data_IF_702542875467
#
_entry.id   IF_702542875467
#
_cell.length_a   1.000
_cell.length_b   1.000
_cell.length_c   1.000
_cell.angle_alpha   90.00
_cell.angle_beta   90.00
_cell.angle_gamma   90.00
#
_symmetry.space_group_name_H-M   'P 1'
#
loop_
_entity.id
_entity.type
_entity.pdbx_description
1 polymer ?
#
# COMPACT_ATOMS: atom_id res chain seq x y z
N UNK A 1 -7.97 -24.59 -41.11
CA UNK A 1 -8.94 -24.25 -40.14
C UNK A 1 -7.87 -23.94 -38.70
N UNK A 2 -7.83 -22.75 -38.19
CA UNK A 2 -7.29 -23.07 -36.69
C UNK A 2 -8.44 -23.86 -35.89
N UNK A 3 -7.52 -25.38 -35.31
CA UNK A 3 -7.90 -25.79 -34.05
C UNK A 3 -8.27 -25.16 -32.95
N UNK A 4 -9.17 -24.68 -32.50
CA UNK A 4 -9.53 -24.59 -30.99
C UNK A 4 -8.92 -25.24 -29.90
N UNK A 5 -7.69 -25.22 -29.59
CA UNK A 5 -6.53 -26.21 -28.68
C UNK A 5 -7.18 -25.21 -26.99
N UNK A 6 -6.87 -26.29 -26.38
CA UNK A 6 -7.15 -25.98 -24.59
C UNK A 6 -6.49 -24.85 -24.25
N UNK A 7 -5.24 -24.52 -24.53
CA UNK A 7 -4.38 -23.09 -23.94
C UNK A 7 -5.33 -21.80 -24.67
N UNK A 8 -5.62 -21.60 -26.02
CA UNK A 8 -6.19 -20.71 -26.32
C UNK A 8 -7.70 -20.37 -25.25
N UNK A 9 -8.60 -21.27 -25.06
CA UNK A 9 -9.29 -21.50 -24.45
C UNK A 9 -9.23 -21.29 -22.74
N UNK A 10 -7.94 -21.29 -22.31
CA UNK A 10 -7.44 -20.82 -21.09
C UNK A 10 -7.24 -19.76 -20.97
N UNK A 11 -6.35 -19.01 -22.29
CA UNK A 11 -6.70 -17.42 -22.15
C UNK A 11 -7.29 -16.80 -22.56
N UNK A 12 -8.37 -17.09 -23.18
CA UNK A 12 -9.65 -16.53 -23.28
C UNK A 12 -10.39 -16.30 -22.29
N UNK A 13 -10.47 -17.80 -21.30
CA UNK A 13 -11.95 -17.62 -20.33
C UNK A 13 -12.07 -16.65 -19.30
N UNK A 14 -10.86 -16.18 -18.63
CA UNK A 14 -10.93 -14.66 -18.16
C UNK A 14 -11.85 -13.67 -19.11
N UNK A 15 -11.91 -13.67 -19.71
CA UNK A 15 -12.62 -12.69 -20.82
C UNK A 15 -14.13 -13.52 -21.13
N UNK A 16 -14.17 -14.67 -21.31
CA UNK A 16 -15.31 -15.18 -21.25
C UNK A 16 -15.76 -15.29 -20.45
N UNK A 17 -15.38 -15.43 -19.01
CA UNK A 17 -16.20 -14.95 -17.50
C UNK A 17 -16.91 -13.85 -16.89
N UNK A 18 -15.74 -12.51 -17.71
CA UNK A 18 -16.11 -11.03 -17.80
C UNK A 18 -16.95 -11.22 -17.92
N UNK A 19 -17.66 -11.77 -19.85
CA UNK A 19 -18.80 -10.90 -20.48
C UNK A 19 -17.95 -10.44 -21.49
N UNK A 20 -16.70 -9.99 -21.95
CA UNK A 20 -15.88 -9.34 -22.49
C UNK A 20 -15.78 -9.68 -23.38
N UNK A 21 -15.83 -11.06 -24.52
CA UNK A 21 -15.74 -11.58 -25.22
C UNK A 21 -17.12 -11.22 -26.34
N UNK A 22 -16.65 -11.56 -27.65
CA UNK A 22 -17.83 -11.40 -28.76
C UNK A 22 -19.16 -12.11 -28.81
N UNK A 23 -20.60 -12.26 -29.08
CA UNK A 23 -21.15 -13.21 -29.42
C UNK A 23 -21.12 -14.61 -29.81
N UNK A 24 -19.84 -14.35 -30.68
CA UNK A 24 -19.96 -15.59 -31.65
C UNK A 24 -18.32 -16.38 -30.90
N UNK A 25 -17.42 -15.87 -30.19
CA UNK A 25 -16.44 -16.52 -29.33
C UNK A 25 -17.22 -17.06 -28.31
N UNK A 26 -17.84 -16.30 -27.69
CA UNK A 26 -18.58 -16.85 -26.21
C UNK A 26 -19.56 -18.51 -26.60
N UNK A 27 -20.01 -18.38 -27.81
CA UNK A 27 -20.99 -19.77 -28.15
C UNK A 27 -19.78 -20.93 -28.44
N UNK A 28 -18.62 -20.15 -29.66
CA UNK A 28 -17.56 -21.14 -29.67
C UNK A 28 -16.91 -21.95 -28.16
N UNK A 29 -16.69 -21.31 -26.92
CA UNK A 29 -15.87 -21.49 -25.86
C UNK A 29 -16.68 -22.20 -24.88
N UNK A 30 -18.12 -22.11 -24.89
CA UNK A 30 -18.87 -22.60 -24.28
C UNK A 30 -19.42 -24.24 -24.83
N UNK A 31 -19.58 -24.61 -26.12
CA UNK A 31 -19.53 -25.49 -26.39
C UNK A 31 -18.19 -26.88 -26.67
N UNK A 32 -16.92 -25.77 -26.82
CA UNK A 32 -15.68 -26.64 -26.73
C UNK A 32 -15.73 -26.92 -24.69
N UNK A 33 -16.12 -26.02 -23.97
CA UNK A 33 -16.15 -26.84 -22.61
C UNK A 33 -17.42 -27.36 -22.12
N UNK A 34 -18.33 -28.09 -22.87
CA UNK A 34 -19.32 -28.56 -22.87
C UNK A 34 -18.76 -29.92 -23.37
N UNK A 35 -17.95 -29.52 -24.33
CA UNK A 35 -17.36 -31.12 -25.05
C UNK A 35 -15.93 -31.55 -23.65
N UNK A 36 -15.78 -30.34 -23.06
CA UNK A 36 -14.18 -31.01 -22.06
C UNK A 36 -14.95 -30.61 -20.73
N UNK A 37 -14.94 -31.61 -19.93
CA UNK A 37 -15.45 -31.56 -18.53
C UNK A 37 -14.18 -30.98 -17.58
N UNK A 38 -13.29 -31.47 -18.06
CA UNK A 38 -12.16 -31.25 -16.85
C UNK A 38 -12.39 -29.63 -17.03
N UNK A 39 -11.87 -28.86 -18.48
CA UNK A 39 -12.03 -27.38 -18.80
C UNK A 39 -13.26 -26.91 -18.35
N UNK A 40 -14.45 -27.60 -18.27
CA UNK A 40 -15.65 -26.98 -17.57
C UNK A 40 -15.12 -27.06 -15.44
N UNK A 41 -14.70 -27.69 -15.29
CA UNK A 41 -14.42 -28.02 -13.98
C UNK A 41 -12.93 -26.58 -13.27
N UNK A 42 -12.06 -26.66 -14.21
CA UNK A 42 -11.10 -24.98 -14.23
C UNK A 42 -11.79 -23.39 -14.23
N UNK A 43 -12.96 -23.86 -15.55
CA UNK A 43 -13.53 -22.52 -15.40
C UNK A 43 -14.37 -22.01 -14.45
N UNK A 44 -14.77 -23.23 -13.89
CA UNK A 44 -15.96 -23.23 -12.54
C UNK A 44 -14.92 -22.60 -11.40
N UNK A 45 -13.44 -23.16 -11.22
CA UNK A 45 -12.70 -22.78 -10.33
C UNK A 45 -12.10 -21.39 -10.30
N UNK A 46 -11.97 -21.05 -11.46
CA UNK A 46 -11.62 -19.49 -12.06
C UNK A 46 -12.39 -18.72 -11.50
N UNK A 47 -14.05 -18.47 -12.25
CA UNK A 47 -15.33 -18.21 -11.55
C UNK A 47 -15.38 -17.95 -10.03
N UNK A 48 -15.31 -18.73 -9.18
CA UNK A 48 -15.04 -18.95 -8.00
C UNK A 48 -13.97 -17.92 -7.49
N UNK A 49 -12.92 -17.93 -7.80
CA UNK A 49 -11.35 -17.21 -7.49
C UNK A 49 -11.58 -15.37 -7.68
N UNK A 50 -12.52 -15.38 -9.03
CA UNK A 50 -12.21 -14.10 -9.27
C UNK A 50 -13.97 -13.56 -8.48
N UNK A 51 -14.95 -14.17 -8.42
CA UNK A 51 -15.78 -13.99 -7.53
C UNK A 51 -15.29 -13.86 -5.71
N UNK A 52 -14.43 -14.31 -5.36
CA UNK A 52 -13.47 -14.08 -4.37
C UNK A 52 -12.28 -12.89 -4.38
N UNK A 53 -12.02 -12.05 -5.75
CA UNK A 53 -11.49 -11.29 -6.08
C UNK A 53 -11.96 -10.14 -5.97
N UNK A 54 -13.32 -10.09 -6.16
CA UNK A 54 -14.61 -8.99 -6.96
C UNK A 54 -14.92 -9.01 -5.04
N UNK A 55 -14.93 -9.28 -4.15
CA UNK A 55 -15.43 -9.88 -2.67
C UNK A 55 -14.39 -8.12 -2.82
N UNK A 56 -15.38 -6.73 -3.10
CA UNK A 56 -14.97 -5.37 -2.38
C UNK A 56 -14.10 -5.89 -0.82
N UNK A 57 -12.61 -5.43 -0.83
CA UNK A 57 -12.20 -5.55 0.69
C UNK A 57 -13.27 -4.47 0.98
N UNK A 58 -14.07 -4.36 2.22
CA UNK A 58 -14.80 -3.77 2.81
C UNK A 58 -13.81 -2.35 3.03
N UNK A 59 -13.68 -1.39 2.18
CA UNK A 59 -13.54 0.00 2.65
C UNK A 59 -13.62 0.54 3.63
N UNK A 60 -14.19 -0.51 5.13
CA UNK A 60 -14.51 0.05 6.54
C UNK A 60 -13.32 1.55 6.38
N UNK A 61 -13.95 2.66 5.96
CA UNK A 61 -13.64 4.25 5.86
C UNK A 61 -13.07 4.24 7.29
N UNK A 62 -13.49 3.88 8.02
CA UNK A 62 -13.26 3.92 10.01
C UNK A 62 -12.40 2.99 10.00
N UNK A 63 -12.08 1.50 9.92
CA UNK A 63 -11.11 0.75 10.02
C UNK A 63 -9.49 1.44 9.40
N UNK A 64 -9.88 2.36 8.08
CA UNK A 64 -8.66 2.66 7.31
C UNK A 64 -8.23 4.13 8.51
N UNK A 65 -9.27 4.54 8.54
CA UNK A 65 -8.98 6.13 9.57
C UNK A 65 -8.48 5.45 11.03
N UNK A 66 -8.69 4.17 11.26
CA UNK A 66 -8.23 3.88 12.89
C UNK A 66 -6.56 3.69 13.24
N UNK A 67 -6.57 2.80 12.29
CA UNK A 67 -5.26 2.32 11.44
C UNK A 67 -4.40 3.63 11.27
N UNK A 68 -4.97 4.79 10.83
CA UNK A 68 -3.61 5.86 10.04
C UNK A 68 -3.75 6.58 11.50
N UNK A 69 -4.97 7.10 12.13
CA UNK A 69 -4.34 7.92 12.95
C UNK A 69 -3.80 7.33 14.39
N UNK A 70 -4.01 5.62 14.77
CA UNK A 70 -3.12 5.08 15.29
C UNK A 70 -1.14 5.21 15.06
N UNK A 71 -1.03 5.31 13.78
CA UNK A 71 0.54 5.03 12.99
C UNK A 71 0.93 7.04 13.43
N UNK A 72 0.27 7.68 13.30
CA UNK A 72 0.08 9.02 13.36
C UNK A 72 0.94 9.32 14.92
N UNK A 73 -0.21 9.14 15.51
CA UNK A 73 0.33 9.18 17.08
C UNK A 73 1.42 8.80 17.57
N UNK A 74 1.90 7.55 16.85
CA UNK A 74 3.27 7.26 17.13
C UNK A 74 4.35 7.95 16.46
N UNK A 75 4.45 8.07 15.27
CA UNK A 75 4.81 9.33 14.64
C UNK A 75 5.13 10.83 15.22
N UNK A 76 4.15 11.53 15.54
CA UNK A 76 4.05 12.64 16.27
C UNK A 76 4.91 12.35 17.41
N UNK A 77 5.53 11.59 18.73
CA UNK A 77 6.06 11.41 19.71
C UNK A 77 7.09 11.16 19.35
N UNK A 78 7.48 10.33 17.92
CA UNK A 78 9.07 10.19 17.66
C UNK A 78 9.48 11.32 17.42
N UNK A 79 9.03 12.39 16.76
CA UNK A 79 9.48 13.71 15.98
C UNK A 79 9.45 14.62 16.95
N UNK A 80 8.52 14.36 18.09
CA UNK A 80 8.68 15.28 19.72
C UNK A 80 9.66 15.02 20.28
N UNK A 81 9.79 13.72 20.42
CA UNK A 81 11.12 13.33 21.09
C UNK A 81 12.27 14.29 20.88
N UNK A 82 12.66 14.04 19.20
CA UNK A 82 13.67 13.99 18.33
C UNK A 82 14.19 15.69 18.64
N UNK A 83 12.95 16.73 18.71
CA UNK A 83 12.55 18.03 18.35
C UNK A 83 13.10 18.18 19.43
N UNK A 84 12.86 17.52 20.77
CA UNK A 84 13.17 18.14 22.03
C UNK A 84 14.40 18.18 22.35
N UNK A 85 14.88 16.79 22.04
CA UNK A 85 16.30 16.64 22.27
C UNK A 85 17.45 18.00 21.33
N UNK A 86 16.79 17.87 20.29
CA UNK A 86 17.75 19.03 19.80
C UNK A 86 17.91 20.37 19.83
N UNK A 87 16.11 21.08 20.06
CA UNK A 87 16.27 22.07 20.89
C UNK A 87 16.88 22.37 22.51
N UNK A 88 16.45 21.02 23.35
CA UNK A 88 18.03 21.26 24.66
C UNK A 88 19.31 21.59 24.25
N UNK A 89 19.75 20.80 23.00
CA UNK A 89 21.60 20.76 22.47
C UNK A 89 21.61 22.17 22.25
N UNK A 90 20.60 22.81 21.38
CA UNK A 90 20.56 24.66 20.89
C UNK A 90 21.07 25.16 22.20
N UNK A 91 19.68 25.16 23.26
CA UNK A 91 19.57 26.14 24.22
C UNK A 91 21.05 26.11 25.19
N UNK A 92 21.82 24.71 25.28
CA UNK A 92 22.85 24.74 26.29
C UNK A 92 23.89 25.31 25.31
N UNK A 93 24.48 25.44 23.83
CA UNK A 93 25.48 26.05 23.47
C UNK A 93 25.08 27.28 23.36
N UNK A 94 23.90 28.14 23.30
CA UNK A 94 23.89 29.38 23.66
C UNK A 94 24.19 30.00 24.77
N UNK A 95 23.68 28.79 25.74
CA UNK A 95 24.21 29.54 27.30
C UNK A 95 25.65 29.70 27.33
N UNK A 96 26.51 28.26 26.84
CA UNK A 96 27.76 28.44 26.92
C UNK A 96 28.42 29.94 26.13
N UNK A 97 28.22 29.75 25.21
CA UNK A 97 28.53 31.01 24.18
C UNK A 97 28.37 32.54 25.27
N UNK A 98 26.75 32.58 25.48
CA UNK A 98 26.34 33.92 25.81
C UNK A 98 27.13 34.22 27.16
N UNK A 99 27.24 32.56 28.11
CA UNK A 99 28.64 33.36 29.57
C UNK A 99 29.66 33.66 29.23
N UNK A 100 30.23 33.11 27.66
CA UNK A 100 31.60 33.00 27.56
C UNK A 100 31.77 34.72 27.32
N UNK A 101 30.67 35.25 26.20
CA UNK A 101 31.23 36.50 25.34
C UNK A 101 31.05 37.08 27.16
N UNK A 102 30.24 37.27 28.17
CA UNK A 102 30.06 38.20 29.17
C UNK A 102 31.28 37.54 30.00
N UNK A 103 31.51 36.75 30.21
CA UNK A 103 32.87 36.69 31.04
C UNK A 103 34.58 37.17 30.11
N UNK A 104 33.95 37.15 28.55
CA UNK A 104 35.51 37.87 27.83
C UNK A 104 35.71 39.28 28.35
N UNK A 105 34.15 39.78 28.36
CA UNK A 105 34.61 41.63 28.98
C UNK A 105 34.03 41.70 30.15
N UNK A 106 33.83 40.38 30.87
CA UNK A 106 34.17 41.01 32.47
C UNK A 106 35.59 40.97 33.02
N UNK A 107 36.10 39.33 32.36
CA UNK A 107 37.83 39.24 33.11
C UNK A 107 38.61 40.74 33.11
N UNK A 108 38.75 41.43 31.59
CA UNK A 108 40.11 42.70 31.93
C UNK A 108 39.13 43.68 33.10
N UNK A 109 37.98 43.83 33.80
CA UNK A 109 37.63 44.47 34.86
C UNK A 109 38.17 44.03 35.92
N UNK A 110 38.22 42.43 36.51
CA UNK A 110 38.50 41.53 37.61
C UNK A 110 39.94 41.84 37.72
N UNK A 111 40.66 41.46 36.54
CA UNK A 111 42.34 41.03 36.84
C UNK A 111 42.99 42.16 35.78
N UNK A 112 43.20 43.73 36.31
CA UNK A 112 43.82 44.75 35.48
C UNK A 112 45.59 44.51 35.28
#
# INVERSE_FOLDING_TARGET
MSELTKEVVLDLLPLYLAGEVSPETNAVIKEYLESNPELAEIAKEMAKADSLNKVPIPFKKEAALETYNEAKKWMTIRVLGLAGITGLVFMCFFLTVLIGTAADKLIPYILP
#
